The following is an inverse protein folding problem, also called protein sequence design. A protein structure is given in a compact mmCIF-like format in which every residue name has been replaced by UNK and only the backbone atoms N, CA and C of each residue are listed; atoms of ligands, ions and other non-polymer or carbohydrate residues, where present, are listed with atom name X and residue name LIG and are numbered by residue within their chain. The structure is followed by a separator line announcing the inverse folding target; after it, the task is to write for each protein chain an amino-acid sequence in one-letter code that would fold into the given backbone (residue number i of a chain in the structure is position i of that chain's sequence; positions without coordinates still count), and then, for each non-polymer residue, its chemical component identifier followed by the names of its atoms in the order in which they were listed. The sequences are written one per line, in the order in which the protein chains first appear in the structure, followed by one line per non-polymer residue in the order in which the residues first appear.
data_IF_723755327566
#
_entry.id   IF_723755327566
#
_cell.length_a   1.000
_cell.length_b   1.000
_cell.length_c   1.000
_cell.angle_alpha   90.00
_cell.angle_beta   90.00
_cell.angle_gamma   90.00
#
_symmetry.space_group_name_H-M   'P 1'
#
loop_
_entity.id
_entity.type
_entity.pdbx_description
1 polymer ?
#
# COMPACT_ATOMS: atom_id res chain seq x y z
N UNK A 1 19.25 39.62 -30.63
CA UNK A 1 20.01 39.89 -29.36
C UNK A 1 19.27 39.59 -28.24
N UNK A 2 17.70 39.52 -28.21
CA UNK A 2 17.26 39.80 -26.35
C UNK A 2 17.30 38.82 -25.66
N UNK A 3 17.88 37.44 -25.96
CA UNK A 3 18.00 36.03 -25.17
C UNK A 3 19.23 36.32 -24.49
N UNK A 4 20.24 36.96 -24.15
CA UNK A 4 21.23 37.05 -23.20
C UNK A 4 21.08 37.34 -22.22
N UNK A 5 20.01 38.67 -22.48
CA UNK A 5 20.29 39.60 -21.21
C UNK A 5 18.93 38.84 -20.32
N UNK A 6 17.93 38.19 -20.85
CA UNK A 6 17.21 37.45 -19.87
C UNK A 6 17.54 36.40 -18.88
N UNK A 7 18.67 35.55 -19.56
CA UNK A 7 18.87 34.75 -18.86
C UNK A 7 19.82 35.09 -17.51
N UNK A 8 20.72 36.45 -17.57
CA UNK A 8 21.55 37.07 -16.85
C UNK A 8 20.46 37.53 -15.95
N UNK A 9 19.59 37.86 -15.89
CA UNK A 9 18.56 38.80 -15.39
C UNK A 9 17.32 37.38 -14.52
N UNK A 10 17.65 36.24 -15.22
CA UNK A 10 17.02 35.02 -14.18
C UNK A 10 17.96 34.44 -13.13
N UNK A 11 19.13 34.49 -13.80
CA UNK A 11 20.56 33.89 -12.96
C UNK A 11 20.09 35.18 -11.84
N UNK A 12 20.34 36.28 -11.93
CA UNK A 12 20.47 37.17 -10.90
C UNK A 12 19.32 37.03 -9.86
N UNK A 13 18.20 36.90 -10.34
CA UNK A 13 17.24 36.56 -9.40
C UNK A 13 17.19 34.85 -8.41
N UNK A 14 17.82 33.84 -8.94
CA UNK A 14 17.98 32.95 -8.59
C UNK A 14 19.29 32.75 -7.87
N UNK A 15 20.07 33.94 -8.09
CA UNK A 15 21.67 33.88 -6.99
C UNK A 15 21.23 33.97 -5.57
N UNK A 16 20.24 34.67 -4.88
CA UNK A 16 20.51 34.60 -3.86
C UNK A 16 19.75 32.89 -3.49
N UNK A 17 18.96 32.09 -3.18
CA UNK A 17 18.05 30.98 -3.33
C UNK A 17 19.57 30.41 -3.96
N UNK A 18 20.03 30.38 -5.08
CA UNK A 18 21.31 28.85 -5.27
C UNK A 18 22.77 29.27 -4.23
N UNK A 19 22.46 30.61 -3.72
CA UNK A 19 23.44 30.58 -2.80
C UNK A 19 23.31 30.47 -1.74
N UNK A 20 21.94 30.11 -0.60
CA UNK A 20 21.53 29.58 0.31
C UNK A 20 21.65 28.48 0.21
N UNK A 21 21.33 27.96 -1.08
CA UNK A 21 20.82 26.04 -1.29
C UNK A 21 22.44 25.45 -1.21
N UNK A 22 23.64 26.52 -1.70
CA UNK A 22 24.76 25.98 -2.05
C UNK A 22 25.24 26.01 -0.84
N UNK A 23 25.30 27.15 -0.25
CA UNK A 23 26.24 27.34 1.21
C UNK A 23 25.47 26.19 2.74
N UNK A 24 24.04 25.90 2.25
CA UNK A 24 23.46 25.58 3.34
C UNK A 24 23.97 23.94 2.96
N UNK A 25 23.51 23.60 2.04
CA UNK A 25 23.34 22.39 1.57
C UNK A 25 24.94 21.66 0.95
N UNK A 26 25.95 22.24 0.27
CA UNK A 26 26.37 21.99 -0.04
C UNK A 26 27.92 22.14 1.04
N UNK A 27 28.28 22.84 1.81
CA UNK A 27 28.78 22.35 2.85
C UNK A 27 28.66 21.87 3.92
N UNK A 28 27.61 21.41 4.12
CA UNK A 28 26.85 20.76 4.83
C UNK A 28 27.19 18.90 4.47
N UNK A 29 26.85 18.85 3.36
CA UNK A 29 27.19 17.41 2.35
C UNK A 29 28.68 17.59 2.05
N UNK A 30 29.37 17.93 1.51
CA UNK A 30 30.98 18.28 1.68
C UNK A 30 31.51 17.90 2.75
N UNK A 31 31.40 18.54 4.24
CA UNK A 31 31.76 18.55 5.75
C UNK A 31 30.57 16.96 5.91
N UNK A 32 30.12 16.57 5.86
CA UNK A 32 29.80 14.91 6.14
C UNK A 32 30.33 14.08 5.31
N UNK A 33 30.86 14.22 4.49
CA UNK A 33 31.26 12.81 3.12
C UNK A 33 32.62 13.30 4.00
N UNK A 34 33.55 14.76 4.10
CA UNK A 34 35.32 14.33 4.60
C UNK A 34 34.76 13.72 5.92
N UNK A 35 33.91 13.64 6.93
CA UNK A 35 33.58 13.26 8.45
C UNK A 35 33.93 11.96 8.23
N UNK A 36 32.84 11.17 7.06
CA UNK A 36 32.42 9.63 6.59
C UNK A 36 34.16 8.94 6.56
N UNK A 37 34.99 9.46 6.07
CA UNK A 37 36.59 9.11 5.61
C UNK A 37 37.18 9.47 7.31
N UNK A 38 36.55 9.92 8.03
CA UNK A 38 37.46 10.34 9.40
C UNK A 38 37.49 9.56 10.63
N UNK A 39 37.87 9.02 11.41
CA UNK A 39 38.24 8.46 13.21
C UNK A 39 37.23 9.85 14.01
N UNK A 40 35.60 10.60 13.11
CA UNK A 40 35.20 11.72 14.11
C UNK A 40 34.36 11.39 15.30
N UNK A 41 35.00 11.41 16.36
CA UNK A 41 34.52 11.83 17.40
C UNK A 41 34.23 12.85 18.33
N UNK A 42 33.11 13.57 18.59
CA UNK A 42 33.02 14.89 19.31
C UNK A 42 33.99 15.50 20.34
N UNK A 43 34.73 13.93 21.00
CA UNK A 43 35.79 14.69 22.11
C UNK A 43 37.55 13.88 21.55
N UNK A 44 37.44 13.91 20.35
CA UNK A 44 38.73 13.82 19.86
C UNK A 44 39.19 13.94 18.87
N UNK A 45 40.73 14.33 18.89
CA UNK A 45 41.41 14.68 17.40
C UNK A 45 40.99 14.09 16.06
N UNK A 46 40.59 14.35 14.86
CA UNK A 46 40.08 13.73 13.71
C UNK A 46 40.99 13.40 13.01
N UNK A 47 41.37 11.64 12.91
CA UNK A 47 42.37 11.21 11.87
C UNK A 47 41.50 10.58 10.73
N UNK A 48 42.38 11.03 9.91
CA UNK A 48 41.74 10.23 8.53
C UNK A 48 41.63 8.61 8.41
N UNK A 49 40.75 8.03 8.38
CA UNK A 49 41.19 6.41 8.52
C UNK A 49 40.80 6.11 6.97
N UNK A 50 40.42 6.88 6.33
CA UNK A 50 39.60 6.27 4.57
C UNK A 50 38.61 5.59 4.53
N UNK A 51 39.08 4.37 3.96
CA UNK A 51 37.47 3.74 3.93
C UNK A 51 37.39 2.66 4.91
N UNK A 52 38.10 2.57 5.65
CA UNK A 52 37.61 1.41 7.07
C UNK A 52 36.32 1.42 7.64
N UNK A 53 36.33 3.14 7.63
CA UNK A 53 34.61 2.97 7.94
C UNK A 53 33.30 2.32 7.20
N UNK A 54 33.52 2.13 6.23
CA UNK A 54 32.58 1.90 5.07
C UNK A 54 33.02 0.12 4.91
N UNK A 55 34.14 -0.10 5.32
CA UNK A 55 34.25 -1.92 5.78
C UNK A 55 33.89 -1.99 6.95
N UNK A 56 34.14 -1.58 7.89
CA UNK A 56 33.42 -1.71 9.22
C UNK A 56 32.10 -2.09 9.01
N UNK A 57 31.11 -0.70 8.50
CA UNK A 57 29.99 -0.85 8.05
C UNK A 57 28.80 -2.01 7.77
N UNK A 58 29.67 -3.06 6.66
CA UNK A 58 29.36 -3.80 6.22
C UNK A 58 29.60 -5.36 6.95
N UNK A 59 30.47 -4.98 7.71
CA UNK A 59 30.38 -5.95 8.96
C UNK A 59 29.45 -5.98 9.86
N UNK A 60 29.64 -5.28 10.27
CA UNK A 60 28.35 -4.92 11.59
C UNK A 60 26.90 -5.54 11.30
N UNK A 61 26.50 -6.40 11.58
CA UNK A 61 25.19 -7.49 11.45
C UNK A 61 24.09 -6.43 11.58
N UNK A 62 23.89 -5.45 12.28
CA UNK A 62 22.66 -4.65 12.64
C UNK A 62 22.68 -3.77 11.48
N UNK A 63 23.66 -3.02 10.69
CA UNK A 63 24.47 -2.09 9.64
C UNK A 63 23.06 -2.95 8.26
N UNK A 64 23.48 -4.51 8.04
CA UNK A 64 23.59 -5.32 7.07
C UNK A 64 22.28 -5.04 6.89
N UNK A 65 21.42 -5.64 8.43
CA UNK A 65 20.04 -5.71 8.61
C UNK A 65 19.15 -4.93 8.74
N UNK A 66 19.71 -3.74 9.27
CA UNK A 66 19.26 -2.86 8.67
C UNK A 66 18.43 -2.13 7.48
N UNK A 67 19.67 -2.05 6.59
CA UNK A 67 19.94 -1.88 5.17
C UNK A 67 19.13 -2.69 4.33
N UNK A 68 18.66 -4.09 4.62
CA UNK A 68 17.85 -5.12 4.08
C UNK A 68 16.31 -4.40 4.17
N UNK A 69 16.07 -4.43 5.54
CA UNK A 69 15.15 -3.90 5.93
C UNK A 69 14.41 -2.64 5.38
N UNK A 70 14.91 -1.77 5.20
CA UNK A 70 14.52 -0.07 4.65
C UNK A 70 14.84 -0.28 3.35
N UNK A 71 15.51 -1.39 2.89
CA UNK A 71 15.09 -1.92 1.17
C UNK A 71 13.72 -2.52 0.69
N UNK A 72 13.66 -3.91 1.46
CA UNK A 72 12.53 -4.04 1.80
C UNK A 72 10.97 -2.98 2.10
N UNK A 73 10.97 -2.10 2.79
CA UNK A 73 10.85 -1.27 3.25
C UNK A 73 10.17 -1.08 1.65
N UNK A 74 11.23 -0.05 1.21
CA UNK A 74 11.00 0.69 0.18
C UNK A 74 10.33 -0.11 -0.98
N UNK A 75 11.05 -1.14 -1.51
CA UNK A 75 10.48 -1.99 -2.38
C UNK A 75 8.65 -2.20 -2.33
N UNK A 76 8.14 -2.98 -0.68
CA UNK A 76 7.17 -3.53 -0.63
C UNK A 76 6.19 -2.21 -0.64
N UNK A 77 6.50 -1.37 0.38
CA UNK A 77 5.52 -0.15 0.60
C UNK A 77 5.53 0.95 -0.90
N UNK A 78 6.34 1.31 -1.59
CA UNK A 78 6.25 1.95 -3.14
C UNK A 78 5.25 0.87 -4.24
N UNK A 79 5.70 -0.70 -4.44
CA UNK A 79 4.74 -0.93 -4.97
C UNK A 79 3.17 -1.55 -4.39
N UNK A 80 2.77 -1.43 -3.13
CA UNK A 80 1.86 -1.40 -2.37
C UNK A 80 0.90 -0.11 -2.76
N UNK A 81 1.66 0.89 -2.37
CA UNK A 81 1.33 2.33 -2.36
C UNK A 81 0.53 2.83 -3.71
N UNK A 82 1.71 1.85 -4.70
CA UNK A 82 1.15 2.84 -6.08
C UNK A 82 -0.10 1.87 -6.93
N UNK A 83 0.06 0.38 -6.44
CA UNK A 83 -1.03 -0.61 -6.47
C UNK A 83 -2.38 0.11 -6.19
N UNK A 84 -2.56 -0.01 -4.88
CA UNK A 84 -3.91 0.81 -4.12
C UNK A 84 -4.21 2.10 -4.85
N UNK A 85 -2.91 2.62 -4.80
CA UNK A 85 -4.15 4.12 -5.29
C UNK A 85 -3.97 4.18 -6.63
N UNK A 86 -3.66 2.98 -7.73
CA UNK A 86 -4.49 3.42 -9.11
C UNK A 86 -5.76 2.71 -9.21
N UNK A 87 -5.42 1.36 -8.31
CA UNK A 87 -7.25 1.52 -7.49
C UNK A 87 -8.35 2.27 -7.10
N UNK A 88 -7.99 3.21 -6.44
CA UNK A 88 -8.75 4.00 -5.80
C UNK A 88 -9.08 5.01 -6.69
N UNK A 89 -7.98 5.37 -7.51
CA UNK A 89 -7.92 6.61 -8.59
C UNK A 89 -8.67 6.03 -9.23
N UNK A 90 -8.95 5.05 -10.49
CA UNK A 90 -9.99 4.38 -11.42
C UNK A 90 -11.36 4.01 -10.57
N UNK A 91 -11.62 4.02 -9.40
CA UNK A 91 -12.83 4.09 -8.54
C UNK A 91 -13.21 5.47 -8.31
N UNK A 92 -12.43 6.11 -8.03
CA UNK A 92 -12.79 7.88 -7.98
C UNK A 92 -12.70 8.38 -9.30
N UNK A 93 -12.43 7.97 -10.62
CA UNK A 93 -12.79 8.15 -12.09
C UNK A 93 -14.20 7.61 -12.57
N UNK A 94 -14.89 6.69 -11.73
CA UNK A 94 -16.01 6.48 -12.26
C UNK A 94 -16.99 7.53 -11.83
N UNK A 95 -17.67 7.93 -12.44
CA UNK A 95 -19.12 8.76 -11.87
C UNK A 95 -19.78 8.41 -10.58
N UNK A 96 -19.61 7.39 -10.23
CA UNK A 96 -20.29 7.01 -8.64
C UNK A 96 -21.18 8.50 -8.42
N UNK A 97 -22.22 7.95 -8.12
CA UNK A 97 -23.06 8.74 -6.49
C UNK A 97 -22.60 9.05 -5.44
N UNK A 98 -22.14 10.01 -4.83
CA UNK A 98 -21.57 10.17 -3.35
C UNK A 98 -19.84 10.47 -3.28
N UNK A 99 -19.27 10.78 -4.57
CA UNK A 99 -18.10 11.05 -4.93
C UNK A 99 -17.73 12.31 -4.22
N UNK A 100 -18.16 13.15 -3.44
CA UNK A 100 -17.41 14.40 -2.57
C UNK A 100 -17.08 13.63 -1.31
N UNK A 101 -18.15 12.46 -1.07
CA UNK A 101 -17.80 11.98 0.56
C UNK A 101 -16.91 11.34 0.55
N UNK A 102 -16.96 10.33 -0.46
CA UNK A 102 -15.83 9.45 -1.01
C UNK A 102 -14.16 9.86 -1.13
N UNK A 103 -14.17 11.02 -1.51
CA UNK A 103 -13.46 11.91 -1.45
C UNK A 103 -12.85 12.57 -0.06
N UNK A 104 -13.63 13.15 0.82
CA UNK A 104 -13.36 13.28 1.93
C UNK A 104 -12.56 12.58 2.46
N UNK A 105 -13.41 11.07 2.61
CA UNK A 105 -13.14 10.60 3.80
C UNK A 105 -11.76 9.71 3.42
N UNK A 106 -10.91 9.73 2.36
CA UNK A 106 -9.83 9.19 2.16
C UNK A 106 -8.54 10.30 2.34
N UNK A 107 -9.42 11.18 2.21
CA UNK A 107 -8.24 12.31 2.48
C UNK A 107 -8.06 12.29 4.03
N UNK A 108 -8.50 12.36 4.32
CA UNK A 108 -8.83 12.59 6.09
C UNK A 108 -7.12 12.29 6.68
N UNK A 109 -6.40 11.15 6.14
CA UNK A 109 -5.43 10.73 6.51
C UNK A 109 -4.04 10.84 6.62
N UNK A 110 -4.77 11.79 5.37
CA UNK A 110 -2.92 12.84 4.87
C UNK A 110 -3.41 14.22 5.08
N UNK A 111 -4.19 14.76 5.35
CA UNK A 111 -4.38 16.16 5.89
C UNK A 111 -4.25 15.98 7.53
N UNK A 112 -4.35 15.01 8.38
CA UNK A 112 -4.20 14.82 9.87
C UNK A 112 -2.47 15.12 9.93
N UNK A 113 -2.58 15.59 11.45
CA UNK A 113 -1.17 15.85 11.51
C UNK A 113 -0.20 14.30 11.72
N UNK A 114 1.07 14.30 11.73
CA UNK A 114 1.19 13.07 11.80
C UNK A 114 1.54 12.55 12.83
N UNK A 115 1.65 13.56 14.36
CA UNK A 115 1.59 12.88 15.86
C UNK A 115 0.52 12.52 15.95
N UNK A 116 -0.94 13.20 15.52
CA UNK A 116 -2.34 12.35 15.67
C UNK A 116 -2.23 10.88 15.07
N UNK A 117 -1.58 10.97 13.44
CA UNK A 117 -1.30 9.85 12.92
C UNK A 117 -0.75 8.76 14.08
N UNK A 118 0.55 8.57 14.42
CA UNK A 118 1.27 7.97 15.22
C UNK A 118 0.83 7.47 16.35
N UNK A 119 0.21 8.47 17.49
CA UNK A 119 -0.53 8.09 18.65
C UNK A 119 -1.87 7.23 18.04
N UNK A 120 -2.71 7.48 16.99
CA UNK A 120 -4.12 6.71 16.57
C UNK A 120 -3.04 5.14 16.31
N UNK A 121 -2.16 5.45 15.43
CA UNK A 121 -1.83 3.89 15.28
C UNK A 121 -1.24 3.22 16.52
N UNK A 122 -0.55 3.86 17.24
CA UNK A 122 0.01 3.10 18.52
C UNK A 122 -1.12 2.40 19.22
N UNK A 123 -1.99 3.36 19.22
CA UNK A 123 -3.38 2.57 20.01
C UNK A 123 -3.91 1.39 19.12
N UNK A 124 -3.76 1.19 17.71
CA UNK A 124 -4.48 0.47 17.25
C UNK A 124 -3.98 -0.87 17.63
N UNK A 125 -2.29 -0.11 17.62
CA UNK A 125 -1.52 -1.34 17.06
C UNK A 125 -1.18 -2.15 18.44
N UNK A 126 -1.41 -1.56 19.53
CA UNK A 126 -1.65 -1.69 20.70
C UNK A 126 -2.10 -3.06 21.21
N UNK A 127 -1.58 -4.19 22.25
CA UNK A 127 -1.95 -5.57 22.59
C UNK A 127 -3.54 -5.34 22.66
N UNK A 128 -4.38 -4.75 23.01
CA UNK A 128 -6.01 -4.62 23.21
C UNK A 128 -6.40 -3.47 22.19
N UNK A 129 -5.93 -3.32 20.90
CA UNK A 129 -5.76 -2.49 20.01
C UNK A 129 -7.02 -3.18 18.83
N UNK A 130 -7.76 -2.62 17.93
CA UNK A 130 -8.88 -2.89 17.02
C UNK A 130 -7.96 -4.11 16.08
N UNK A 131 -6.75 -3.93 15.68
CA UNK A 131 -5.89 -4.47 14.66
C UNK A 131 -5.89 -6.21 15.60
N UNK A 132 -5.44 -6.15 16.71
CA UNK A 132 -5.81 -7.31 17.46
C UNK A 132 -7.03 -8.13 17.65
N UNK A 133 -8.30 -7.50 17.98
CA UNK A 133 -9.18 -7.67 18.28
C UNK A 133 -10.09 -8.33 16.62
N UNK A 134 -10.02 -7.44 15.48
CA UNK A 134 -10.33 -8.35 14.16
C UNK A 134 -9.64 -9.41 14.20
N UNK A 135 -7.98 -9.61 14.42
CA UNK A 135 -7.73 -10.75 13.97
C UNK A 135 -7.77 -11.82 15.02
N UNK A 136 -8.12 -11.56 16.53
CA UNK A 136 -8.73 -12.61 17.37
C UNK A 136 -10.31 -12.92 16.27
N UNK A 137 -11.15 -12.06 16.17
CA UNK A 137 -12.70 -12.45 15.79
C UNK A 137 -11.93 -13.37 14.64
N UNK A 138 -11.40 -13.13 13.49
CA UNK A 138 -11.17 -14.06 12.06
C UNK A 138 -10.01 -15.03 12.55
N UNK A 139 -9.26 -15.66 14.06
CA UNK A 139 -8.73 -16.65 14.49
C UNK A 139 -10.05 -17.41 14.94
N UNK A 140 -10.60 -16.52 15.88
CA UNK A 140 -11.68 -17.48 16.53
C UNK A 140 -12.75 -18.21 15.98
N UNK A 141 -12.96 -17.50 14.87
CA UNK A 141 -13.92 -18.10 13.34
C UNK A 141 -13.61 -18.75 12.29
N UNK A 142 -12.33 -18.63 12.19
CA UNK A 142 -11.46 -20.03 11.44
C UNK A 142 -11.93 -20.67 10.93
N UNK A 143 -12.66 -22.07 11.49
CA UNK A 143 -13.71 -23.41 11.43
C UNK A 143 -14.56 -22.86 10.73
N UNK A 144 -15.22 -21.57 11.48
CA UNK A 144 -16.52 -21.32 10.62
C UNK A 144 -16.35 -20.40 9.20
N UNK A 145 -15.29 -19.55 9.29
CA UNK A 145 -14.73 -19.26 7.98
C UNK A 145 -14.50 -20.56 6.59
N UNK A 146 -13.92 -21.33 6.90
CA UNK A 146 -13.33 -22.07 6.01
C UNK A 146 -14.83 -23.35 5.81
N UNK A 147 -15.75 -23.39 6.95
CA UNK A 147 -16.73 -24.23 6.40
C UNK A 147 -17.83 -23.45 5.66
N UNK A 148 -18.05 -21.97 5.54
CA UNK A 148 -18.54 -21.35 4.69
C UNK A 148 -18.20 -21.36 3.62
N UNK A 149 -17.19 -21.03 3.38
CA UNK A 149 -16.24 -21.49 2.21
C UNK A 149 -16.15 -22.61 1.06
N UNK A 150 -16.18 -23.62 2.21
CA UNK A 150 -16.46 -25.17 1.65
C UNK A 150 -17.57 -25.62 1.16
N UNK A 151 -18.49 -25.12 2.00
CA UNK A 151 -20.53 -24.67 1.38
C UNK A 151 -20.22 -24.04 0.69
N UNK A 152 -20.22 -23.01 0.20
CA UNK A 152 -19.78 -22.03 -1.08
C UNK A 152 -18.97 -23.04 -2.13
N UNK A 153 -18.49 -23.36 -2.26
CA UNK A 153 -17.71 -24.10 -3.03
C UNK A 153 -18.28 -25.21 -3.59
N UNK A 154 -19.20 -26.03 -2.50
CA UNK A 154 -20.01 -26.94 -3.04
C UNK A 154 -20.98 -26.94 -3.68
N UNK A 155 -21.63 -25.74 -3.03
CA UNK A 155 -22.96 -24.88 -3.67
C UNK A 155 -22.57 -24.65 -5.07
N UNK A 156 -21.53 -23.86 -5.23
CA UNK A 156 -21.38 -23.20 -7.31
C UNK A 156 -21.01 -24.12 -7.78
N UNK A 157 -20.33 -25.55 -7.41
CA UNK A 157 -20.16 -26.52 -8.02
C UNK A 157 -21.54 -27.55 -8.52
N UNK A 158 -22.27 -27.29 -7.25
CA UNK A 158 -23.84 -28.03 -7.84
C UNK A 158 -24.34 -26.82 -9.04
N UNK A 159 -24.59 -25.88 -8.54
CA UNK A 159 -25.40 -24.89 -9.46
C UNK A 159 -24.76 -25.16 -10.93
N UNK A 160 -23.66 -25.06 -10.85
CA UNK A 160 -23.13 -25.05 -12.06
C UNK A 160 -23.35 -26.53 -13.09
N UNK A 161 -23.25 -27.16 -11.96
CA UNK A 161 -23.05 -28.83 -13.19
C UNK A 161 -24.95 -29.12 -13.07
N UNK A 162 -25.48 -28.34 -12.60
CA UNK A 162 -26.98 -28.48 -12.66
C UNK A 162 -27.54 -27.19 -14.11
N UNK A 163 -27.01 -26.63 -14.20
CA UNK A 163 -27.21 -25.38 -15.27
C UNK A 163 -26.64 -25.62 -16.28
N UNK A 164 -25.22 -26.41 -16.44
CA UNK A 164 -24.60 -26.66 -17.64
C UNK A 164 -25.57 -28.70 -17.99
N UNK A 165 -26.18 -29.56 -17.36
CA UNK A 165 -27.31 -30.13 -17.58
C UNK A 165 -28.25 -29.81 -18.35
N UNK A 166 -29.25 -28.51 -17.86
CA UNK A 166 -30.42 -28.02 -18.34
C UNK A 166 -30.08 -27.37 -19.52
N UNK A 167 -29.10 -27.59 -20.03
CA UNK A 167 -28.48 -26.39 -21.40
C UNK A 167 -28.44 -25.17 -21.81
N UNK A 168 -28.11 -25.03 -20.10
CA UNK A 168 -27.79 -22.88 -20.36
C UNK A 168 -25.87 -23.32 -20.24
N UNK A 169 -25.46 -22.36 -20.77
CA UNK A 169 -23.80 -21.78 -20.70
C UNK A 169 -23.67 -21.15 -19.57
N UNK A 170 -23.80 -21.61 -18.12
CA UNK A 170 -23.22 -21.09 -17.39
C UNK A 170 -21.53 -21.12 -17.07
N UNK A 171 -20.87 -20.08 -17.17
CA UNK A 171 -19.56 -19.55 -16.74
C UNK A 171 -19.30 -20.18 -15.33
N UNK A 172 -18.38 -20.80 -15.19
CA UNK A 172 -17.72 -21.19 -13.92
C UNK A 172 -17.66 -20.42 -12.52
N UNK A 173 -17.58 -18.84 -12.86
CA UNK A 173 -17.52 -17.81 -12.01
C UNK A 173 -18.63 -17.01 -12.48
N UNK A 174 -19.98 -17.14 -13.14
CA UNK A 174 -20.95 -16.25 -12.91
C UNK A 174 -21.24 -15.19 -11.82
N UNK A 175 -20.96 -14.08 -11.53
CA UNK A 175 -21.66 -13.54 -10.62
C UNK A 175 -22.82 -14.03 -10.19
N UNK A 176 -23.54 -14.30 -10.65
CA UNK A 176 -24.92 -14.59 -9.63
C UNK A 176 -25.05 -15.40 -9.46
N UNK A 177 -24.27 -16.85 -9.58
CA UNK A 177 -24.03 -17.68 -8.92
C UNK A 177 -23.27 -17.57 -7.29
N UNK A 178 -22.11 -17.22 -7.73
CA UNK A 178 -20.85 -16.89 -7.12
C UNK A 178 -21.91 -16.21 -5.67
N UNK A 179 -22.40 -15.05 -6.13
CA UNK A 179 -23.30 -14.41 -4.75
C UNK A 179 -24.34 -15.51 -4.16
N UNK A 180 -25.23 -16.10 -5.12
CA UNK A 180 -26.42 -17.07 -4.38
C UNK A 180 -25.24 -18.43 -3.59
N UNK A 181 -24.06 -18.78 -4.18
CA UNK A 181 -23.27 -19.56 -3.39
C UNK A 181 -22.68 -18.82 -2.17
N UNK A 182 -22.26 -18.40 -2.08
CA UNK A 182 -21.68 -17.17 -1.09
C UNK A 182 -22.84 -17.52 0.30
N UNK A 183 -24.26 -16.70 -0.27
CA UNK A 183 -25.08 -16.66 0.60
C UNK A 183 -25.60 -18.28 1.24
N UNK A 184 -25.44 -19.45 0.38
CA UNK A 184 -26.02 -20.79 0.88
C UNK A 184 -24.57 -21.10 1.76
N UNK A 185 -23.68 -20.61 1.49
CA UNK A 185 -21.93 -21.44 2.11
C UNK A 185 -22.26 -20.39 3.89
N UNK A 186 -22.79 -19.16 3.83
CA UNK A 186 -23.02 -18.43 5.33
C UNK A 186 -24.39 -18.71 5.76
N UNK A 187 -25.06 -19.44 5.08
CA UNK A 187 -26.45 -19.57 5.91
C UNK A 187 -25.94 -20.87 6.57
N UNK A 188 -25.27 -21.84 5.47
CA UNK A 188 -24.82 -23.49 6.18
C UNK A 188 -24.52 -23.17 7.28
N UNK A 189 -22.92 -22.21 7.02
CA UNK A 189 -21.91 -22.00 7.95
C UNK A 189 -22.52 -21.07 10.16
N UNK A 190 -23.86 -20.61 9.38
CA UNK A 190 -24.16 -20.18 10.57
C UNK A 190 -25.57 -20.84 11.35
N UNK A 191 -26.15 -21.61 10.43
CA UNK A 191 -26.62 -22.69 11.04
C UNK A 191 -26.02 -24.05 11.85
N UNK A 192 -25.09 -24.34 11.23
CA UNK A 192 -23.92 -25.44 11.60
C UNK A 192 -23.63 -25.02 12.92
N UNK A 193 -22.74 -23.90 12.78
CA UNK A 193 -22.65 -23.52 14.02
C UNK A 193 -23.47 -22.77 15.20
N UNK A 194 -24.57 -22.90 14.98
CA UNK A 194 -25.76 -22.45 15.89
C UNK A 194 -26.29 -24.10 16.25
N UNK A 195 -25.91 -24.98 15.83
CA UNK A 195 -26.19 -26.35 15.77
C UNK A 195 -25.06 -26.57 16.75
N UNK A 196 -23.89 -26.10 17.11
CA UNK A 196 -22.83 -26.40 17.83
C UNK A 196 -21.92 -27.89 17.13
N UNK A 197 -22.20 -28.20 15.97
CA UNK A 197 -21.18 -29.01 15.09
C UNK A 197 -19.53 -28.03 14.80
N UNK A 198 -19.56 -27.13 14.62
CA UNK A 198 -18.38 -26.49 14.56
C UNK A 198 -18.14 -25.22 15.51
N UNK A 199 -17.33 -25.60 16.32
CA UNK A 199 -17.38 -24.35 17.23
C UNK A 199 -16.88 -23.49 16.68
N UNK A 200 -16.68 -22.08 17.35
CA UNK A 200 -15.51 -20.88 17.37
C UNK A 200 -14.63 -21.59 18.15
N UNK A 201 -12.85 -21.38 18.10
CA UNK A 201 -12.24 -21.69 18.92
C UNK A 201 -12.35 -20.59 20.09
N UNK A 202 -12.61 -21.44 21.04
CA UNK A 202 -12.86 -20.82 22.91
C UNK A 202 -11.01 -20.33 22.97
N UNK A 203 -11.30 -19.44 24.01
CA UNK A 203 -9.50 -19.35 24.63
C UNK A 203 -8.40 -18.26 23.85
N UNK A 204 -8.92 -18.45 22.57
CA UNK A 204 -7.95 -17.36 21.96
C UNK A 204 -7.72 -16.32 21.37
N UNK A 205 -7.12 -15.65 22.79
CA UNK A 205 -6.94 -14.27 22.87
C UNK A 205 -5.72 -13.60 21.88
N UNK A 206 -5.71 -13.33 20.91
CA UNK A 206 -4.76 -12.70 19.91
C UNK A 206 -4.60 -11.23 20.81
N UNK A 207 -3.25 -10.90 21.20
CA UNK A 207 -2.28 -10.24 22.00
C UNK A 207 -1.19 -9.69 21.90
N UNK A 208 -1.04 -9.42 20.74
CA UNK A 208 0.46 -9.41 20.05
C UNK A 208 0.76 -8.04 19.79
N UNK A 209 1.74 -7.41 20.53
CA UNK A 209 2.75 -6.35 20.62
C UNK A 209 3.35 -6.23 19.51
N UNK A 210 2.44 -5.58 18.21
CA UNK A 210 3.30 -5.64 17.39
C UNK A 210 4.71 -4.93 17.18
N UNK A 211 4.57 -3.46 18.06
CA UNK A 211 5.71 -2.55 17.59
C UNK A 211 6.91 -2.89 18.62
N UNK A 212 6.67 -3.70 19.34
CA UNK A 212 7.98 -4.62 19.94
C UNK A 212 8.11 -5.49 20.33
N UNK A 213 7.74 -6.15 19.51
CA UNK A 213 8.03 -7.99 19.43
C UNK A 213 9.07 -8.06 18.12
N UNK A 214 9.72 -9.58 18.63
CA UNK A 214 10.87 -9.61 17.28
C UNK A 214 10.32 -10.73 16.39
N UNK A 215 8.65 -10.99 16.41
CA UNK A 215 8.26 -12.20 15.36
C UNK A 215 8.44 -11.17 14.29
N UNK A 216 8.60 -12.54 13.26
CA UNK A 216 8.27 -12.76 11.53
C UNK A 216 7.35 -13.23 11.35
N UNK A 217 7.19 -12.77 9.96
CA UNK A 217 5.78 -12.92 9.10
C UNK A 217 6.60 -13.03 8.04
N UNK A 218 6.81 -14.10 6.83
CA UNK A 218 6.94 -14.26 5.79
C UNK A 218 8.73 -13.63 5.89
N UNK A 219 9.43 -13.94 7.03
CA UNK A 219 10.78 -13.49 7.19
C UNK A 219 10.85 -12.15 7.12
N UNK A 220 10.02 -10.91 7.34
CA UNK A 220 9.47 -9.68 7.75
C UNK A 220 8.79 -9.79 8.77
N UNK A 221 9.61 -9.06 9.93
CA UNK A 221 9.23 -8.22 11.24
C UNK A 221 8.17 -7.80 11.30
N UNK A 222 7.21 -7.73 12.48
CA UNK A 222 6.07 -7.60 12.77
C UNK A 222 5.80 -6.28 12.92
N UNK A 223 6.74 -5.37 13.45
CA UNK A 223 7.00 -4.52 13.67
C UNK A 223 7.22 -3.35 12.48
N UNK A 224 8.10 -3.89 11.68
CA UNK A 224 8.40 -3.89 9.93
C UNK A 224 6.83 -3.55 9.52
N UNK A 225 6.04 -4.76 9.28
CA UNK A 225 4.76 -4.32 8.84
C UNK A 225 3.94 -3.42 9.20
N UNK A 226 4.17 -3.34 10.44
CA UNK A 226 2.90 -2.15 11.15
C UNK A 226 3.47 -0.62 10.24
N UNK A 227 4.37 -0.60 10.31
CA UNK A 227 4.99 0.34 10.13
C UNK A 227 4.63 0.68 8.38
N UNK A 228 4.97 0.14 7.89
CA UNK A 228 4.43 -0.29 5.99
C UNK A 228 3.04 -0.21 6.15
N UNK A 229 2.38 -0.69 7.06
CA UNK A 229 0.75 -0.90 6.83
C UNK A 229 0.23 0.34 6.83
N UNK A 230 0.73 1.70 8.29
CA UNK A 230 0.65 3.08 8.38
C UNK A 230 1.28 3.75 7.45
N UNK A 231 2.42 3.60 6.65
CA UNK A 231 2.57 4.19 5.52
C UNK A 231 1.90 3.74 4.18
N UNK A 232 1.38 2.99 4.23
CA UNK A 232 0.85 2.62 2.98
C UNK A 232 -0.78 3.33 2.83
N UNK A 233 -1.65 3.66 4.29
CA UNK A 233 -2.53 4.31 4.41
C UNK A 233 -2.01 5.55 4.44
N UNK A 234 -0.90 6.32 4.93
CA UNK A 234 -1.40 7.50 4.80
C UNK A 234 -0.91 8.35 3.40
N UNK A 235 -0.42 7.53 2.64
CA UNK A 235 0.36 8.13 1.64
C UNK A 235 -0.25 7.75 0.47
N UNK A 236 -1.06 6.74 0.62
CA UNK A 236 -1.80 6.37 -0.95
C UNK A 236 -3.26 7.37 -1.47
N UNK A 237 -3.47 7.83 -0.45
CA UNK A 237 -4.42 9.14 -0.62
C UNK A 237 -3.88 10.22 -1.69
N UNK A 238 -2.49 10.06 -1.30
CA UNK A 238 -1.82 11.44 -2.10
C UNK A 238 -1.47 11.09 -3.29
N UNK A 239 -1.38 9.78 -3.47
CA UNK A 239 -0.83 9.52 -4.53
C UNK A 239 -1.74 8.72 -5.80
N UNK A 240 -2.71 8.46 -5.20
CA UNK A 240 -4.04 8.54 -5.71
C UNK A 240 -4.35 10.02 -6.66
N UNK A 241 -4.22 11.13 -5.67
CA UNK A 241 -4.59 12.50 -6.63
C UNK A 241 -3.96 12.55 -7.75
N UNK A 242 -2.47 12.10 -7.76
CA UNK A 242 -1.57 12.11 -9.08
C UNK A 242 -2.07 11.30 -10.07
N UNK A 243 -1.99 10.08 -9.63
CA UNK A 243 -3.02 9.22 -10.96
C UNK A 243 -4.34 9.75 -11.27
N UNK A 244 -4.84 10.16 -10.57
CA UNK A 244 -6.27 10.70 -10.99
C UNK A 244 -6.26 11.80 -11.63
N UNK A 245 -5.29 13.51 -11.89
CA UNK A 245 -4.89 13.78 -12.37
C UNK A 245 -4.48 13.40 -13.81
N UNK A 246 -3.40 12.16 -13.88
CA UNK A 246 -3.24 11.80 -14.83
C UNK A 246 -4.49 10.85 -15.72
N UNK A 247 -5.44 10.05 -15.15
CA UNK A 247 -6.33 9.87 -15.35
C UNK A 247 -7.30 10.74 -16.15
N UNK A 248 -7.49 12.08 -15.48
CA UNK A 248 -8.15 12.97 -16.52
C UNK A 248 -7.96 13.70 -17.41
N UNK A 249 -6.42 13.33 -17.85
CA UNK A 249 -5.75 13.82 -18.90
C UNK A 249 -6.20 13.52 -20.10
N UNK A 250 -6.15 12.15 -20.12
CA UNK A 250 -6.75 11.02 -21.00
C UNK A 250 -7.88 11.45 -21.94
N UNK A 251 -7.72 11.86 -23.06
CA UNK A 251 -8.84 12.27 -23.42
C UNK A 251 -9.54 11.13 -23.73
N UNK A 252 -11.15 11.48 -23.73
CA UNK A 252 -12.27 10.43 -23.70
C UNK A 252 -12.37 9.94 -25.18
N UNK A 253 -12.08 10.41 -26.23
CA UNK A 253 -12.32 9.92 -27.44
C UNK A 253 -11.96 8.91 -27.74
N UNK A 254 -10.69 8.51 -26.88
CA UNK A 254 -9.82 7.22 -27.30
C UNK A 254 -10.93 5.66 -26.48
N UNK A 255 -11.26 6.22 -25.41
CA UNK A 255 -12.81 5.03 -24.63
C UNK A 255 -13.50 4.92 -25.53
N UNK A 256 -14.09 6.03 -26.07
CA UNK A 256 -15.27 5.37 -26.97
C UNK A 256 -14.87 4.82 -28.63
N UNK A 257 -13.84 5.12 -29.35
CA UNK A 257 -13.66 4.48 -30.42
C UNK A 257 -13.19 2.95 -30.02
N UNK A 258 -12.75 2.85 -28.57
CA UNK A 258 -12.40 1.66 -27.80
C UNK A 258 -13.92 0.89 -27.61
N UNK A 259 -14.64 1.32 -27.83
CA UNK A 259 -16.14 0.45 -27.81
C UNK A 259 -16.93 0.56 -28.62
N UNK A 260 -16.33 1.74 -29.68
CA UNK A 260 -16.78 1.25 -31.33
C UNK A 260 -16.18 -0.44 -31.49
N UNK A 261 -14.64 -0.18 -31.17
CA UNK A 261 -14.38 -1.36 -31.81
C UNK A 261 -15.08 -2.85 -31.02
N UNK A 262 -15.54 -2.69 -29.77
CA UNK A 262 -15.84 -3.89 -28.89
C UNK A 262 -15.12 -4.34 -27.73
N UNK A 263 -13.78 -3.29 -27.59
CA UNK A 263 -13.39 -3.94 -26.10
C UNK A 263 -13.10 -3.47 -24.89
N UNK A 264 -13.27 -5.03 -24.36
CA UNK A 264 -13.67 -5.10 -23.33
C UNK A 264 -12.86 -4.14 -21.98
N UNK A 265 -13.30 -4.09 -20.71
CA UNK A 265 -12.72 -3.35 -19.79
C UNK A 265 -11.47 -3.49 -19.44
N UNK A 266 -11.19 -4.97 -19.08
CA UNK A 266 -9.50 -5.35 -19.00
C UNK A 266 -8.51 -4.42 -20.29
N UNK A 267 -9.39 -5.22 -22.00
CA UNK A 267 -8.77 -4.25 -22.73
C UNK A 267 -8.17 -3.15 -22.46
N UNK A 268 -9.35 -2.38 -22.57
CA UNK A 268 -9.56 -0.93 -22.07
C UNK A 268 -8.15 -0.01 -21.03
N UNK A 269 -7.94 -0.87 -20.40
CA UNK A 269 -7.13 -0.70 -18.64
C UNK A 269 -6.06 -1.32 -19.40
N UNK A 270 -6.06 -2.37 -19.88
CA UNK A 270 -4.68 -2.96 -20.36
C UNK A 270 -3.45 -1.44 -21.45
N UNK A 271 -4.34 -1.85 -22.21
CA UNK A 271 -3.83 -0.76 -23.21
C UNK A 271 -4.04 0.51 -24.10
N UNK A 272 -4.75 1.30 -22.95
CA UNK A 272 -4.91 2.74 -22.90
C UNK A 272 -4.80 3.11 -21.68
N UNK A 273 -5.34 2.81 -20.26
CA UNK A 273 -5.17 3.18 -19.21
C UNK A 273 -3.62 3.25 -18.65
N UNK A 274 -3.42 2.25 -18.55
CA UNK A 274 -2.09 2.01 -18.08
C UNK A 274 -1.01 2.31 -18.58
N UNK A 275 -1.12 2.35 -19.97
CA UNK A 275 0.42 2.85 -20.86
C UNK A 275 -0.11 4.25 -20.90
N UNK A 276 -1.16 5.10 -20.73
CA UNK A 276 -1.11 6.60 -20.84
C UNK A 276 -0.81 7.22 -19.48
N UNK A 277 -1.24 6.27 -18.41
CA UNK A 277 -0.51 6.64 -16.85
C UNK A 277 1.10 6.83 -16.71
N UNK A 278 1.60 5.82 -17.69
CA UNK A 278 3.08 5.46 -17.37
C UNK A 278 4.20 5.99 -17.23
N UNK A 279 4.04 7.82 -17.74
CA UNK A 279 4.55 9.15 -17.57
C UNK A 279 4.83 9.68 -15.66
N UNK A 280 3.49 9.39 -15.09
CA UNK A 280 2.49 8.99 -14.04
C UNK A 280 3.58 8.22 -12.78
N UNK A 281 3.63 7.10 -13.21
CA UNK A 281 3.63 5.81 -12.41
C UNK A 281 5.26 5.96 -12.23
#
# INVERSE_FOLDING_TARGET
MKGKRDWVAAFLFLLPLLFTLAIAFLYAFVRTVYFSFTDYNLFKITKVVGLSNYLGLFREPYFVLGLIHSLVYAGIVTASQTFFALILAIVVNQKIRGLTFFRAAYYVPSVASSVAITTMFIWLMSRRGTVNWLLGLVVRHWPLILLALAAAALAQAVQVLWERRHGVPAAALDPVIVVLSLLIGTAVATVLGKLDVVRPLGGVEVAIPWLTTRQTFLGIPLPLLAIMMLNVWTTTPTMMILFLAGLQDIPRELYEVADIDGATPWQKLAHITVPALRPVM
#
